data_IF_476701406242
#
_entry.id   IF_476701406242
#
_cell.length_a   1.000
_cell.length_b   1.000
_cell.length_c   1.000
_cell.angle_alpha   90.00
_cell.angle_beta   90.00
_cell.angle_gamma   90.00
#
_symmetry.space_group_name_H-M   'P 1'
#
loop_
_entity.id
_entity.type
_entity.pdbx_description
1 polymer ?
#
# COMPACT_ATOMS: atom_id res chain seq x y z
N UNK A 1 -16.34 -2.13 27.30
CA UNK A 1 -16.94 -1.38 26.05
C UNK A 1 -16.12 -2.33 24.69
N UNK A 2 -16.75 -2.72 23.67
CA UNK A 2 -16.42 -3.26 22.75
C UNK A 2 -15.22 -2.22 22.03
N UNK A 3 -13.78 -3.00 21.75
CA UNK A 3 -13.03 -2.53 20.93
C UNK A 3 -13.13 -1.70 19.41
N UNK A 4 -13.21 -0.54 19.38
CA UNK A 4 -13.64 0.07 17.92
C UNK A 4 -12.60 -1.01 16.53
N UNK A 5 -13.76 -1.06 15.83
CA UNK A 5 -12.66 -1.71 14.46
C UNK A 5 -13.09 -1.15 13.21
N UNK A 6 -12.45 -1.66 11.88
CA UNK A 6 -12.41 -0.90 10.65
C UNK A 6 -13.91 -1.69 9.77
N UNK A 7 -14.72 -3.01 10.44
CA UNK A 7 -15.15 -3.56 9.69
C UNK A 7 -16.33 -3.08 8.88
N UNK A 8 -16.99 -2.15 9.62
CA UNK A 8 -17.86 -0.96 9.19
C UNK A 8 -17.37 -0.08 8.41
N UNK A 9 -16.19 0.53 8.17
CA UNK A 9 -15.47 1.37 7.84
C UNK A 9 -14.71 1.43 6.21
N UNK A 10 -15.06 -0.08 5.44
CA UNK A 10 -14.76 -0.39 4.35
C UNK A 10 -15.55 0.37 3.54
N UNK A 11 -14.07 1.16 2.17
CA UNK A 11 -14.73 1.77 1.22
C UNK A 11 -14.16 0.99 -0.03
N UNK A 12 -14.50 1.02 -0.93
CA UNK A 12 -14.91 0.99 -2.49
C UNK A 12 -13.23 1.77 -2.68
N UNK A 13 -12.32 1.40 -3.52
CA UNK A 13 -11.04 1.73 -4.19
C UNK A 13 -11.43 2.84 -5.46
N UNK A 14 -11.49 4.09 -5.58
CA UNK A 14 -12.22 4.74 -6.71
C UNK A 14 -13.21 3.44 -7.28
N UNK A 15 -13.44 3.58 -8.85
CA UNK A 15 -14.54 3.06 -9.19
C UNK A 15 -13.68 1.16 -9.60
N UNK A 16 -13.01 0.67 -9.04
CA UNK A 16 -12.33 -0.63 -9.66
C UNK A 16 -13.18 -1.78 -8.78
N UNK A 17 -14.23 -1.43 -7.81
CA UNK A 17 -15.16 -2.47 -7.06
C UNK A 17 -14.25 -3.16 -6.01
N UNK A 18 -12.96 -2.83 -6.04
CA UNK A 18 -11.98 -3.21 -4.97
C UNK A 18 -12.36 -3.10 -3.26
N UNK A 19 -13.00 -3.67 -2.56
CA UNK A 19 -13.70 -2.54 -1.13
C UNK A 19 -12.45 -3.10 -0.35
N UNK A 20 -11.80 -2.20 -0.03
CA UNK A 20 -10.81 -1.58 1.06
C UNK A 20 -11.15 -1.15 2.30
N UNK A 21 -10.29 -1.75 3.89
CA UNK A 21 -10.13 -1.35 4.63
C UNK A 21 -9.47 -0.10 5.05
N UNK A 22 -9.83 1.80 5.38
CA UNK A 22 -9.37 2.48 5.66
C UNK A 22 -7.91 2.47 5.98
N UNK A 23 -7.29 1.42 6.80
CA UNK A 23 -5.85 1.42 6.89
C UNK A 23 -5.60 -0.39 6.48
N UNK A 24 -4.66 -0.59 5.54
CA UNK A 24 -3.91 -1.35 4.95
C UNK A 24 -2.50 -1.69 5.79
N UNK A 25 -1.95 -3.11 6.10
CA UNK A 25 -1.13 -3.13 6.42
C UNK A 25 -0.04 -3.65 5.58
N UNK A 26 1.31 -2.54 5.66
CA UNK A 26 2.73 -2.13 4.54
C UNK A 26 3.55 -3.53 5.55
N UNK A 27 4.15 -4.38 4.36
CA UNK A 27 4.79 -5.68 4.55
C UNK A 27 6.47 -5.31 4.52
N UNK A 28 7.15 -4.07 4.23
CA UNK A 28 8.54 -3.89 4.21
C UNK A 28 9.37 -4.82 5.32
N UNK A 29 8.82 -4.90 6.27
CA UNK A 29 9.33 -4.83 7.70
C UNK A 29 9.06 -6.66 7.59
N UNK A 30 8.42 -7.46 7.22
CA UNK A 30 8.47 -8.53 7.25
C UNK A 30 9.39 -9.55 6.09
N UNK A 31 9.68 -8.41 5.25
CA UNK A 31 10.83 -9.00 4.07
C UNK A 31 12.29 -8.54 4.56
N UNK A 32 12.25 -7.40 4.63
CA UNK A 32 13.39 -6.15 4.35
C UNK A 32 14.22 -5.54 5.40
N UNK A 33 14.84 -5.45 6.14
CA UNK A 33 15.42 -4.85 7.15
C UNK A 33 16.35 -3.26 6.74
N UNK A 34 17.25 -3.63 5.36
CA UNK A 34 18.11 -3.04 4.94
C UNK A 34 17.54 -1.83 3.87
N UNK A 35 18.27 -0.87 3.84
CA UNK A 35 18.15 0.31 2.37
C UNK A 35 16.70 0.88 3.15
N UNK A 36 16.04 0.92 4.32
CA UNK A 36 14.81 0.98 4.77
C UNK A 36 14.96 2.33 5.56
N UNK A 37 13.71 3.18 5.21
CA UNK A 37 13.63 4.80 5.70
C UNK A 37 13.30 4.90 6.98
N UNK A 38 12.91 3.75 8.06
CA UNK A 38 12.51 3.87 9.70
C UNK A 38 13.48 4.58 10.27
N UNK A 39 12.83 5.39 11.52
CA UNK A 39 14.11 6.26 12.35
C UNK A 39 14.96 5.03 12.89
N UNK A 40 14.43 3.35 13.33
CA UNK A 40 15.53 3.04 14.26
C UNK A 40 15.57 1.37 13.38
N UNK A 41 16.36 0.90 13.85
CA UNK A 41 16.58 -0.80 13.23
C UNK A 41 15.50 -1.17 13.93
N UNK A 42 15.31 -2.54 13.11
CA UNK A 42 14.42 -3.28 13.54
C UNK A 42 14.95 -5.00 13.47
N UNK A 43 14.18 -5.85 14.04
CA UNK A 43 14.51 -7.22 13.69
C UNK A 43 13.46 -7.50 12.51
N UNK A 44 13.78 -8.16 11.54
CA UNK A 44 12.61 -9.08 10.99
C UNK A 44 12.03 -10.34 12.11
N UNK A 45 10.42 -10.03 12.25
CA UNK A 45 9.88 -11.13 12.87
C UNK A 45 10.05 -12.11 12.08
N UNK A 46 9.88 -13.13 13.22
CA UNK A 46 9.60 -14.92 12.47
C UNK A 46 8.19 -14.99 12.03
N UNK A 47 7.89 -16.17 11.44
CA UNK A 47 6.41 -16.41 10.82
C UNK A 47 5.52 -16.62 11.84
N UNK A 48 5.73 -16.95 13.37
CA UNK A 48 4.31 -17.41 14.65
C UNK A 48 4.12 -15.66 14.57
N UNK A 49 4.96 -14.85 14.61
CA UNK A 49 4.82 -13.51 14.87
C UNK A 49 4.01 -12.61 14.04
N UNK A 50 4.35 -12.86 12.82
CA UNK A 50 3.69 -12.48 11.69
C UNK A 50 1.79 -13.08 11.44
N UNK A 51 1.80 -14.41 12.08
CA UNK A 51 0.89 -15.19 11.75
C UNK A 51 -0.14 -14.41 12.97
N UNK A 52 0.69 -14.36 14.28
CA UNK A 52 0.00 -13.37 15.34
C UNK A 52 -0.58 -11.83 14.52
N UNK A 53 0.27 -11.42 14.03
CA UNK A 53 0.04 -9.77 13.82
C UNK A 53 -0.67 -10.02 12.59
N UNK A 54 -1.07 -10.66 10.92
CA UNK A 54 -1.98 -11.05 10.01
C UNK A 54 -3.22 -11.41 10.77
N UNK A 55 -3.57 -11.95 12.00
CA UNK A 55 -4.77 -12.67 12.61
C UNK A 55 -5.58 -11.25 13.38
N UNK A 56 -4.60 -10.51 13.89
CA UNK A 56 -5.17 -9.54 14.57
C UNK A 56 -5.36 -8.07 13.79
N UNK A 57 -5.11 -8.11 12.68
CA UNK A 57 -5.22 -7.25 11.86
C UNK A 57 -6.73 -7.29 11.24
N UNK A 58 -7.02 -8.70 10.66
CA UNK A 58 -7.81 -9.13 10.51
C UNK A 58 -9.26 -9.23 11.13
N UNK A 59 -8.94 -9.51 12.49
CA UNK A 59 -9.53 -8.94 13.89
C UNK A 59 -10.27 -7.64 13.92
N UNK A 60 -9.65 -7.01 13.83
CA UNK A 60 -9.50 -5.54 13.76
C UNK A 60 -9.96 -4.99 12.43
N UNK A 61 -10.37 -5.26 11.29
CA UNK A 61 -10.96 -5.90 10.29
C UNK A 61 -10.15 -4.78 9.36
N UNK A 62 -8.66 -5.08 9.18
CA UNK A 62 -8.16 -4.78 7.98
C UNK A 62 -8.17 -5.92 6.89
N UNK A 63 -8.56 -5.22 5.85
CA UNK A 63 -8.53 -6.49 5.21
C UNK A 63 -7.60 -6.48 3.66
N UNK A 64 -6.63 -5.37 3.71
CA UNK A 64 -5.64 -4.60 2.72
C UNK A 64 -4.05 -5.12 3.22
N UNK A 65 -3.61 -5.53 2.68
CA UNK A 65 -1.72 -5.98 2.33
C UNK A 65 -0.96 -5.38 1.29
N UNK A 66 -0.46 -4.51 1.63
CA UNK A 66 0.84 -3.74 1.19
C UNK A 66 1.69 -4.16 0.97
N UNK A 67 2.46 -5.24 -0.37
CA UNK A 67 3.81 -5.59 -0.48
C UNK A 67 4.14 -5.69 -2.06
N UNK A 68 5.63 -5.63 -2.01
CA UNK A 68 6.23 -5.50 -2.97
C UNK A 68 7.56 -6.73 -3.89
N UNK A 69 8.04 -6.85 -4.56
CA UNK A 69 9.29 -7.71 -5.08
C UNK A 69 10.14 -6.90 -4.63
N UNK A 70 10.10 -5.27 -4.12
CA UNK A 70 11.23 -5.14 -3.70
C UNK A 70 11.21 -5.02 -1.97
N UNK A 71 10.26 -6.14 -1.62
CA UNK A 71 10.46 -6.10 -0.05
C UNK A 71 10.96 -7.22 0.28
N UNK A 72 12.13 -7.72 -0.54
CA UNK A 72 13.26 -8.87 -0.17
C UNK A 72 11.88 -10.10 0.16
N UNK A 73 11.57 -10.85 1.22
CA UNK A 73 10.84 -12.23 1.45
C UNK A 73 9.85 -12.00 1.53
N UNK A 74 9.35 -10.62 1.51
CA UNK A 74 8.07 -10.47 1.80
C UNK A 74 6.19 -11.06 1.05
N UNK A 75 6.76 -11.20 0.03
CA UNK A 75 5.79 -12.38 -0.46
C UNK A 75 5.70 -13.39 -0.56
N UNK A 76 6.92 -14.40 -1.29
CA UNK A 76 7.19 -15.43 -0.35
C UNK A 76 6.08 -15.97 0.97
N UNK A 77 6.82 -15.10 1.83
CA UNK A 77 5.85 -15.15 3.12
C UNK A 77 4.61 -15.48 3.42
N UNK A 78 4.00 -14.51 3.01
CA UNK A 78 2.89 -14.08 2.53
C UNK A 78 1.77 -14.45 2.06
N UNK A 79 2.62 -15.42 0.96
CA UNK A 79 2.13 -16.68 0.20
C UNK A 79 2.35 -17.99 1.25
N UNK A 80 2.68 -17.83 1.63
CA UNK A 80 2.58 -19.71 2.95
C UNK A 80 1.66 -19.38 3.53
N UNK A 81 1.86 -17.85 4.68
CA UNK A 81 0.81 -17.34 5.28
C UNK A 81 -0.53 -16.81 5.26
N UNK A 82 -1.03 -17.09 3.89
CA UNK A 82 -2.18 -16.65 3.36
C UNK A 82 -2.89 -17.63 3.05
N UNK A 83 -2.16 -19.01 2.87
CA UNK A 83 -3.05 -20.35 2.56
C UNK A 83 -4.36 -20.67 2.97
N UNK A 84 -5.15 -21.24 2.63
CA UNK A 84 -6.73 -20.97 2.87
C UNK A 84 -7.66 -19.70 3.65
N UNK A 85 -6.90 -18.67 2.83
CA UNK A 85 -7.46 -17.36 3.39
C UNK A 85 -7.39 -16.13 2.66
N UNK A 86 -7.05 -16.39 1.58
CA UNK A 86 -6.50 -16.38 0.40
C UNK A 86 -7.44 -14.89 -0.16
N UNK A 87 -8.66 -15.21 -0.34
CA UNK A 87 -10.00 -14.70 -0.28
C UNK A 87 -10.14 -13.62 0.88
N UNK A 88 -9.89 -13.61 1.65
CA UNK A 88 -10.27 -12.93 2.84
C UNK A 88 -9.34 -11.27 2.83
N UNK A 89 -8.52 -11.13 1.87
CA UNK A 89 -7.36 -10.57 1.76
C UNK A 89 -7.48 -9.68 0.31
N UNK A 90 -6.95 -8.38 0.51
CA UNK A 90 -6.78 -7.37 -0.65
C UNK A 90 -5.75 -7.39 -0.66
N UNK A 91 -5.00 -7.81 -1.55
CA UNK A 91 -3.18 -7.82 -2.19
C UNK A 91 -2.58 -7.03 -2.86
N UNK A 92 -2.24 -5.99 -2.25
CA UNK A 92 -1.53 -4.86 -3.23
C UNK A 92 0.14 -5.56 -3.62
N UNK A 93 0.57 -5.56 -4.82
CA UNK A 93 1.99 -5.89 -4.98
C UNK A 93 2.30 -4.78 -6.01
N UNK A 94 3.44 -4.27 -6.31
CA UNK A 94 3.96 -3.53 -6.89
C UNK A 94 5.01 -4.26 -8.70
N UNK A 95 5.45 -3.28 -9.25
CA UNK A 95 6.28 -3.59 -10.29
C UNK A 95 7.63 -2.26 -10.52
N UNK A 96 8.37 -2.90 -11.33
CA UNK A 96 9.62 -1.83 -11.71
C UNK A 96 10.79 -1.68 -10.68
N UNK A 97 10.41 -1.78 -9.13
CA UNK A 97 11.60 -1.88 -8.15
C UNK A 97 12.12 -3.21 -7.80
N UNK A 98 13.01 -3.43 -7.76
CA UNK A 98 13.56 -4.80 -7.51
C UNK A 98 14.41 -4.13 -6.26
N UNK A 99 15.22 -5.08 -5.57
CA UNK A 99 15.85 -5.55 -4.29
C UNK A 99 17.09 -6.58 -4.45
N UNK A 100 17.87 -6.71 -4.95
CA UNK A 100 19.14 -7.98 -4.93
C UNK A 100 19.90 -7.19 -4.72
N UNK A 101 20.57 -8.09 -3.51
CA UNK A 101 22.02 -7.96 -3.09
C UNK A 101 22.26 -6.43 -1.97
N UNK A 102 21.31 -6.55 -1.42
CA UNK A 102 21.32 -4.78 -0.63
C UNK A 102 21.43 -3.70 -1.79
N UNK A 103 21.07 -3.94 -2.98
CA UNK A 103 20.96 -2.48 -4.00
C UNK A 103 19.55 -2.50 -4.99
N UNK A 104 18.76 -1.24 -4.62
CA UNK A 104 17.37 -1.29 -5.34
C UNK A 104 18.00 -0.71 -7.01
N UNK A 105 17.12 -1.71 -8.03
CA UNK A 105 17.22 -1.19 -8.91
C UNK A 105 15.73 -1.27 -9.92
N UNK A 106 15.67 -0.41 -11.06
CA UNK A 106 14.57 -0.46 -11.25
C UNK A 106 14.91 -1.06 -12.85
N UNK A 107 13.38 -1.45 -13.58
CA UNK A 107 12.92 -1.69 -15.08
C UNK A 107 11.63 -1.94 -14.68
N UNK A 108 11.32 -0.87 -16.05
CA UNK A 108 9.91 -0.98 -16.63
C UNK A 108 9.45 -1.60 -17.89
N UNK A 109 10.72 -2.16 -18.86
CA UNK A 109 10.16 -2.90 -19.65
C UNK A 109 9.06 -3.55 -19.54
N UNK A 110 8.16 -3.97 -20.28
CA UNK A 110 7.17 -4.86 -20.69
C UNK A 110 7.39 -6.05 -20.23
N UNK A 111 8.72 -6.69 -20.80
CA UNK A 111 9.15 -8.23 -20.84
C UNK A 111 9.58 -8.31 -19.03
N UNK A 112 10.10 -7.19 -18.48
CA UNK A 112 10.81 -7.53 -16.71
C UNK A 112 8.71 -7.04 -16.65
N UNK A 113 8.16 -5.98 -16.78
CA UNK A 113 6.97 -6.06 -16.58
C UNK A 113 5.90 -7.34 -16.19
N UNK A 114 5.81 -7.97 -16.61
CA UNK A 114 5.18 -9.27 -17.38
C UNK A 114 6.04 -10.40 -16.26
N UNK A 115 7.03 -10.78 -16.39
CA UNK A 115 8.16 -11.87 -15.62
C UNK A 115 7.72 -11.76 -14.07
N UNK A 116 7.83 -10.25 -13.73
CA UNK A 116 7.90 -9.51 -12.35
C UNK A 116 6.59 -10.36 -12.17
N UNK A 117 5.39 -10.08 -12.35
CA UNK A 117 4.19 -10.25 -12.23
C UNK A 117 3.80 -11.89 -12.11
N UNK A 118 4.12 -12.13 -12.89
CA UNK A 118 4.29 -13.97 -12.75
C UNK A 118 5.07 -14.78 -11.70
N UNK A 119 5.65 -13.93 -11.62
CA UNK A 119 6.91 -14.20 -10.11
C UNK A 119 6.51 -13.98 -8.91
N UNK A 120 5.61 -12.53 -8.52
CA UNK A 120 4.17 -12.39 -7.90
C UNK A 120 3.77 -13.32 -7.91
N UNK A 121 2.92 -13.55 -8.42
CA UNK A 121 1.64 -14.58 -8.55
C UNK A 121 2.21 -15.78 -7.92
N UNK A 122 3.29 -16.48 -8.51
CA UNK A 122 3.83 -17.73 -7.38
C UNK A 122 4.10 -17.43 -6.48
N UNK A 123 5.69 -16.19 -6.07
CA UNK A 123 5.72 -16.00 -4.76
C UNK A 123 4.43 -15.83 -3.53
N UNK A 124 3.58 -15.41 -3.95
CA UNK A 124 2.27 -15.32 -3.24
C UNK A 124 1.38 -16.15 -3.15
N UNK A 125 1.56 -17.32 -3.94
CA UNK A 125 0.72 -18.59 -4.13
C UNK A 125 -0.46 -18.05 -4.35
N UNK A 126 -0.76 -17.55 -5.90
CA UNK A 126 -2.45 -17.26 -6.00
C UNK A 126 -2.30 -16.58 -7.35
N UNK A 127 -3.79 -17.28 -8.32
CA UNK A 127 -3.73 -16.58 -9.29
C UNK A 127 -4.04 -15.53 -9.71
N UNK A 128 -4.22 -14.49 -8.63
CA UNK A 128 -4.58 -13.33 -9.08
C UNK A 128 -4.01 -11.94 -8.09
N UNK A 129 -3.35 -11.24 -8.31
CA UNK A 129 -3.62 -9.87 -7.54
C UNK A 129 -4.56 -9.02 -7.44
N UNK A 130 -5.07 -8.52 -6.40
CA UNK A 130 -5.91 -7.32 -6.94
C UNK A 130 -5.62 -5.97 -6.86
N UNK A 131 -4.64 -5.65 -7.16
CA UNK A 131 -4.20 -4.61 -7.41
C UNK A 131 -2.45 -4.26 -7.70
N UNK A 132 -2.10 -3.89 -8.42
CA UNK A 132 -0.32 -3.89 -9.12
C UNK A 132 -0.34 -2.21 -9.16
N UNK A 133 0.78 -1.45 -8.09
CA UNK A 133 1.33 0.13 -8.73
C UNK A 133 2.31 -0.24 -9.54
N UNK A 134 2.90 0.67 -10.16
CA UNK A 134 4.08 0.62 -11.00
C UNK A 134 4.88 1.45 -9.76
N UNK A 135 5.75 0.91 -9.21
CA UNK A 135 6.60 1.50 -8.37
C UNK A 135 7.98 2.39 -8.93
N UNK A 136 7.43 3.79 -8.68
CA UNK A 136 8.42 4.79 -9.14
C UNK A 136 10.14 5.14 -8.92
N UNK A 137 10.79 5.03 -9.90
CA UNK A 137 12.13 5.65 -9.17
C UNK A 137 12.08 7.13 -9.07
N UNK A 138 10.99 7.80 -9.78
CA UNK A 138 11.18 9.38 -9.46
C UNK A 138 10.58 10.23 -11.31
N UNK A 139 11.24 8.97 -11.85
CA UNK A 139 11.01 9.73 -13.29
C UNK A 139 9.46 9.46 -13.96
N UNK A 140 8.92 9.30 -12.91
CA UNK A 140 7.63 8.91 -13.29
C UNK A 140 6.91 9.40 -14.48
N UNK A 141 6.77 10.85 -15.34
CA UNK A 141 6.35 11.36 -16.60
C UNK A 141 7.56 10.16 -17.36
N UNK A 142 8.60 9.96 -17.24
CA UNK A 142 9.14 9.45 -18.80
C UNK A 142 8.88 7.79 -18.28
N UNK A 143 8.39 7.23 -17.04
CA UNK A 143 8.00 5.76 -17.10
C UNK A 143 6.08 5.85 -17.76
N UNK A 144 6.00 6.72 -17.38
CA UNK A 144 4.65 6.80 -18.12
C UNK A 144 4.01 7.65 -19.73
N UNK A 145 5.29 7.86 -20.32
CA UNK A 145 4.93 8.21 -21.56
C UNK A 145 5.96 7.33 -22.45
N UNK A 146 7.05 6.65 -21.57
CA UNK A 146 8.25 5.90 -22.86
C UNK A 146 8.54 4.43 -22.14
N UNK A 147 8.05 4.13 -21.33
CA UNK A 147 7.90 3.05 -20.68
C UNK A 147 6.77 2.20 -20.61
N UNK A 148 6.97 0.74 -21.53
CA UNK A 148 5.84 -0.12 -21.65
C UNK A 148 4.51 -0.73 -20.67
N UNK A 149 5.26 -0.60 -19.49
CA UNK A 149 4.94 -1.01 -18.38
C UNK A 149 2.87 -0.32 -18.10
N UNK A 150 2.55 0.65 -18.46
CA UNK A 150 1.30 0.82 -18.10
C UNK A 150 0.16 -0.26 -19.19
N UNK A 151 0.87 -0.25 -20.61
CA UNK A 151 0.04 -1.15 -21.50
C UNK A 151 -0.02 -2.45 -21.18
N UNK A 152 1.37 -3.27 -20.49
CA UNK A 152 1.55 -4.50 -20.50
C UNK A 152 0.43 -4.19 -19.18
N UNK A 153 0.64 -3.36 -18.28
CA UNK A 153 -0.26 -3.91 -17.17
C UNK A 153 -2.03 -3.89 -17.34
N UNK A 154 -1.91 -3.59 -18.47
CA UNK A 154 -3.62 -3.62 -19.13
C UNK A 154 -3.51 -4.71 -19.86
N UNK A 155 -3.11 -5.51 -20.53
CA UNK A 155 -2.72 -6.59 -21.31
C UNK A 155 -3.32 -7.51 -19.94
N UNK A 156 -1.89 -7.84 -18.84
CA UNK A 156 -2.31 -8.29 -17.57
C UNK A 156 -3.92 -8.40 -16.98
N UNK A 157 -4.05 -6.96 -17.19
CA UNK A 157 -5.60 -7.07 -16.39
C UNK A 157 -6.65 -7.77 -17.43
N UNK A 158 -6.60 -7.62 -18.50
CA UNK A 158 -7.20 -8.77 -19.19
C UNK A 158 -7.08 -9.96 -19.31
N UNK A 159 -6.22 -10.05 -18.90
CA UNK A 159 -5.83 -11.51 -18.71
C UNK A 159 -6.56 -12.52 -17.18
N UNK A 160 -6.53 -11.71 -16.74
CA UNK A 160 -7.11 -11.89 -15.37
C UNK A 160 -6.50 -12.42 -14.13
N UNK A 161 -4.84 -11.95 -14.43
CA UNK A 161 -4.24 -12.39 -13.71
C UNK A 161 -3.79 -11.10 -12.51
N UNK A 162 -4.58 -9.82 -12.64
CA UNK A 162 -4.67 -8.68 -12.06
C UNK A 162 -6.29 -8.21 -12.05
N UNK A 163 -6.70 -7.42 -11.04
CA UNK A 163 -7.93 -6.90 -11.28
C UNK A 163 -7.93 -5.48 -11.26
N UNK A 164 -6.74 -4.90 -11.07
CA UNK A 164 -6.80 -3.54 -11.02
C UNK A 164 -5.34 -3.03 -11.32
N UNK A 165 -4.99 -1.56 -11.63
CA UNK A 165 -3.32 -0.79 -12.05
C UNK A 165 -3.18 0.62 -11.55
N UNK A 166 -2.17 0.71 -10.96
CA UNK A 166 -2.36 2.22 -11.26
C UNK A 166 -0.91 2.46 -10.38
N UNK A 167 -0.27 3.54 -9.48
CA UNK A 167 1.08 4.09 -9.79
C UNK A 167 1.32 4.40 -8.52
N UNK A 168 2.58 4.18 -7.87
CA UNK A 168 2.97 5.00 -6.68
C UNK A 168 4.02 5.70 -7.19
N UNK A 169 3.37 7.19 -7.04
CA UNK A 169 4.07 8.14 -7.54
C UNK A 169 5.01 8.72 -6.76
N UNK A 170 5.99 9.67 -7.22
CA UNK A 170 6.88 10.74 -6.70
C UNK A 170 6.69 12.01 -6.35
N UNK A 171 5.96 12.28 -7.72
CA UNK A 171 5.37 13.99 -8.59
C UNK A 171 4.41 14.00 -8.24
N UNK A 172 3.82 15.35 -8.69
CA UNK A 172 2.22 15.53 -8.62
C UNK A 172 1.53 15.42 -10.09
N UNK A 173 2.55 16.09 -11.39
CA UNK A 173 2.72 15.55 -12.19
C UNK A 173 2.42 14.63 -13.04
N UNK A 174 3.35 13.28 -12.41
CA UNK A 174 3.05 11.60 -12.81
C UNK A 174 1.63 11.25 -11.81
N UNK A 175 1.85 11.58 -10.75
CA UNK A 175 0.33 11.05 -10.10
C UNK A 175 -1.04 11.65 -11.14
N UNK A 176 -0.87 12.61 -10.96
CA UNK A 176 -2.22 13.46 -12.07
C UNK A 176 -2.30 12.68 -13.35
N UNK A 177 -0.97 12.53 -14.33
CA UNK A 177 -1.17 11.54 -15.14
C UNK A 177 -1.48 10.28 -14.69
N UNK A 178 -1.17 9.04 -13.76
CA UNK A 178 -1.06 8.04 -13.78
C UNK A 178 -2.70 8.03 -13.69
N UNK A 179 -3.25 8.43 -12.68
CA UNK A 179 -5.14 9.05 -12.82
C UNK A 179 -5.51 9.07 -13.92
N UNK A 180 -5.32 9.44 -14.86
CA UNK A 180 -5.96 9.66 -16.43
C UNK A 180 -6.05 7.97 -16.95
N UNK A 181 -4.76 7.07 -16.95
CA UNK A 181 -4.58 6.29 -17.44
C UNK A 181 -4.53 5.13 -16.67
N UNK A 182 -4.68 5.06 -15.40
CA UNK A 182 -4.72 3.98 -14.50
C UNK A 182 -6.57 3.70 -13.75
N UNK A 183 -6.57 3.47 -12.46
CA UNK A 183 -7.42 2.84 -11.82
C UNK A 183 -7.48 4.07 -10.31
N UNK A 184 -5.83 3.85 -10.01
CA UNK A 184 -5.85 4.46 -8.62
C UNK A 184 -4.38 5.44 -8.69
N UNK A 185 -4.26 5.87 -7.41
CA UNK A 185 -2.33 6.45 -7.38
C UNK A 185 -2.62 5.92 -5.68
N UNK A 186 -1.27 5.41 -5.35
CA UNK A 186 -0.27 5.47 -4.27
C UNK A 186 0.46 7.31 -4.08
N UNK A 187 -0.07 8.32 -3.04
CA UNK A 187 0.66 9.38 -2.96
C UNK A 187 1.65 9.24 -1.30
N UNK A 188 2.44 10.49 -1.02
CA UNK A 188 2.89 10.52 -0.13
C UNK A 188 2.09 11.86 0.47
N UNK A 189 0.97 11.52 1.51
CA UNK A 189 0.58 12.73 2.23
C UNK A 189 0.79 12.50 3.39
N UNK A 190 1.25 13.66 4.60
CA UNK A 190 1.25 13.43 5.85
C UNK A 190 1.40 14.64 6.53
N UNK A 191 1.49 14.87 7.69
CA UNK A 191 1.70 16.30 8.30
C UNK A 191 3.04 17.38 8.08
N UNK A 192 4.18 16.15 7.38
CA UNK A 192 5.03 17.18 6.76
C UNK A 192 5.18 17.17 5.25
N UNK A 193 4.87 16.19 4.81
CA UNK A 193 4.71 16.05 3.01
C UNK A 193 3.51 16.26 2.59
N UNK A 194 2.86 17.46 1.62
CA UNK A 194 1.56 17.72 1.44
C UNK A 194 1.95 18.29 -0.24
N UNK A 195 2.85 17.72 -1.10
CA UNK A 195 2.56 18.14 -2.43
C UNK A 195 2.01 17.27 -2.93
N UNK A 196 1.82 16.52 -2.94
CA UNK A 196 0.63 15.67 -4.02
C UNK A 196 -0.73 15.58 -3.73
N UNK A 197 -0.80 16.90 -2.64
CA UNK A 197 -2.27 17.23 -2.25
C UNK A 197 -2.97 17.35 -3.68
N UNK A 198 -2.83 18.07 -4.70
CA UNK A 198 -3.29 17.83 -5.80
C UNK A 198 -3.73 16.48 -6.65
N UNK A 199 -2.78 15.87 -6.70
CA UNK A 199 -2.77 14.24 -6.92
C UNK A 199 -4.57 14.04 -6.31
N UNK A 200 -4.62 14.19 -5.13
CA UNK A 200 -5.67 13.62 -4.15
C UNK A 200 -6.95 14.84 -4.99
N UNK A 201 -6.61 15.98 -4.86
CA UNK A 201 -7.50 16.59 -5.94
C UNK A 201 -8.36 15.95 -6.91
N UNK A 202 -7.45 16.09 -7.70
CA UNK A 202 -7.38 15.65 -9.43
C UNK A 202 -8.04 14.12 -9.44
N UNK A 203 -8.03 13.26 -8.20
CA UNK A 203 -8.82 11.73 -7.73
C UNK A 203 -10.29 11.93 -7.27
N UNK A 204 -10.47 12.99 -6.36
CA UNK A 204 -11.73 13.43 -5.97
C UNK A 204 -12.89 14.00 -6.91
N UNK A 205 -12.49 14.62 -7.92
CA UNK A 205 -12.90 15.14 -9.39
C UNK A 205 -13.11 14.24 -9.89
N UNK A 206 -11.99 12.76 -10.29
CA UNK A 206 -12.62 12.07 -11.62
C UNK A 206 -12.67 10.72 -10.80
N UNK A 207 -13.16 10.08 -9.39
CA UNK A 207 -13.57 9.16 -8.67
C UNK A 207 -12.62 7.90 -9.31
N UNK A 208 -11.34 9.00 -8.94
CA UNK A 208 -9.99 7.69 -8.86
C UNK A 208 -9.84 6.97 -7.56
N UNK A 209 -9.29 6.33 -7.33
CA UNK A 209 -8.74 5.94 -6.06
C UNK A 209 -7.25 6.20 -5.63
N UNK A 210 -7.40 6.40 -4.21
CA UNK A 210 -6.24 6.99 -3.57
C UNK A 210 -6.09 6.24 -2.50
N UNK A 211 -4.39 6.01 -2.18
CA UNK A 211 -3.82 5.57 -1.14
C UNK A 211 -2.56 5.89 -0.71
N UNK A 212 -2.49 6.07 0.91
CA UNK A 212 -1.88 6.91 1.20
C UNK A 212 -0.24 5.93 1.81
N UNK A 213 1.03 6.19 0.74
CA UNK A 213 1.93 5.78 1.79
C UNK A 213 2.12 6.79 2.69
N UNK A 214 3.46 6.45 3.45
CA UNK A 214 4.05 7.29 4.70
C UNK A 214 3.15 8.41 5.27
N UNK A 215 2.16 7.31 5.51
CA UNK A 215 1.19 8.13 6.48
C UNK A 215 1.58 9.11 7.61
N UNK A 216 2.26 8.24 8.53
CA UNK A 216 2.69 8.69 9.77
C UNK A 216 4.42 8.93 9.31
N UNK A 217 5.16 9.37 8.13
CA UNK A 217 6.02 10.19 7.90
C UNK A 217 7.00 8.82 8.33
N UNK A 218 6.91 7.12 7.71
CA UNK A 218 7.98 5.77 8.08
C UNK A 218 7.86 6.15 10.21
N UNK A 219 6.96 6.31 10.82
CA UNK A 219 7.36 6.04 12.16
C UNK A 219 7.77 7.54 12.83
N UNK A 220 8.59 8.87 11.69
CA UNK A 220 9.26 9.54 12.20
C UNK A 220 8.35 10.59 13.34
N UNK A 221 7.12 10.52 13.05
CA UNK A 221 5.67 11.49 13.98
C UNK A 221 5.51 10.78 15.30
N UNK A 222 6.08 9.39 15.50
CA UNK A 222 6.03 8.89 16.87
C UNK A 222 6.84 9.26 17.89
N UNK A 223 8.14 10.12 17.36
CA UNK A 223 9.29 10.12 18.21
C UNK A 223 8.39 11.79 19.36
N UNK A 224 8.33 12.67 18.76
CA UNK A 224 7.97 13.76 19.07
C UNK A 224 6.78 13.46 20.24
N UNK A 225 7.44 13.74 21.43
CA UNK A 225 6.76 13.81 23.14
C UNK A 225 5.27 14.83 22.97
N UNK A 226 4.20 14.57 24.00
CA UNK A 226 3.43 15.35 24.38
C UNK A 226 2.63 15.85 23.05
N UNK A 227 2.50 15.80 22.24
CA UNK A 227 1.68 16.01 20.94
C UNK A 227 0.85 14.52 20.29
N UNK A 228 -0.28 14.30 20.35
CA UNK A 228 -0.91 12.89 19.51
C UNK A 228 -0.78 13.03 17.99
N UNK A 229 0.20 13.25 17.56
CA UNK A 229 0.81 13.33 16.16
C UNK A 229 0.00 12.25 15.15
N UNK A 230 -0.15 10.91 15.50
CA UNK A 230 -0.96 9.63 15.00
C UNK A 230 -2.70 10.51 14.68
N UNK A 231 -3.07 10.71 15.69
CA UNK A 231 -4.48 11.17 15.84
C UNK A 231 -4.54 12.47 15.00
N UNK A 232 -3.35 13.81 14.47
CA UNK A 232 -3.37 14.39 13.78
C UNK A 232 -3.54 13.82 12.28
N UNK A 233 -2.39 13.32 12.02
CA UNK A 233 -1.71 12.62 10.99
C UNK A 233 -3.49 11.96 10.62
N UNK A 234 -4.26 10.95 11.22
CA UNK A 234 -5.32 10.38 11.04
C UNK A 234 -6.35 11.42 10.95
N UNK A 235 -6.67 12.72 11.08
CA UNK A 235 -7.76 13.65 11.12
C UNK A 235 -7.55 14.02 9.67
N UNK A 236 -5.79 14.61 9.46
CA UNK A 236 -5.61 15.00 7.92
C UNK A 236 -5.86 14.10 7.24
N UNK A 237 -5.54 12.84 7.22
CA UNK A 237 -5.93 11.81 6.13
C UNK A 237 -7.37 11.96 5.97
N UNK A 238 -8.66 11.54 6.68
CA UNK A 238 -9.43 11.23 6.73
C UNK A 238 -10.65 12.48 6.68
N UNK A 239 -9.92 13.66 6.84
CA UNK A 239 -10.43 14.60 6.30
C UNK A 239 -10.64 14.90 4.60
N UNK A 240 -9.67 13.93 3.92
CA UNK A 240 -10.24 13.82 2.70
C UNK A 240 -10.48 12.40 1.92
N UNK A 241 -12.17 12.75 1.58
CA UNK A 241 -12.95 11.58 1.88
C UNK A 241 -12.60 10.85 0.77
N UNK A 242 -11.84 10.88 -0.62
CA UNK A 242 -11.48 10.78 -1.99
C UNK A 242 -10.05 9.18 -1.33
N UNK A 243 -9.58 9.84 0.06
CA UNK A 243 -8.13 8.60 0.87
C UNK A 243 -9.19 7.11 1.05
N UNK A 244 -8.96 6.26 0.04
CA UNK A 244 -9.66 5.17 0.37
C UNK A 244 -8.88 4.59 1.45
N UNK A 245 -7.40 4.30 1.95
CA UNK A 245 -6.62 3.20 2.41
C UNK A 245 -5.35 3.82 3.12
N UNK A 246 -4.75 4.11 4.13
CA UNK A 246 -3.76 4.86 4.48
C UNK A 246 -2.74 3.37 5.16
N UNK A 247 -1.42 3.10 4.35
CA UNK A 247 -0.48 2.06 4.30
C UNK A 247 0.14 2.77 5.62
N UNK A 248 0.21 1.46 6.97
CA UNK A 248 0.96 1.56 7.81
C UNK A 248 1.66 0.52 8.26
N UNK A 249 3.25 0.43 8.39
CA UNK A 249 4.23 -0.52 8.54
C UNK A 249 4.68 -0.98 9.96
N UNK A 250 3.47 -1.44 10.40
CA UNK A 250 3.90 -1.76 12.32
C UNK A 250 4.11 -2.80 11.71
N UNK A 251 5.13 -3.86 13.02
CA UNK A 251 5.04 -5.28 12.62
C UNK A 251 5.09 -5.80 14.65
N UNK A 252 4.42 -4.11 15.29
CA UNK A 252 4.41 -4.02 17.25
C UNK A 252 2.98 -4.48 16.95
N UNK A 253 1.79 -5.70 17.75
CA UNK A 253 0.67 -5.57 17.59
C UNK A 253 -0.35 -4.47 18.57
N UNK A 254 0.49 -3.53 19.68
CA UNK A 254 0.15 -2.89 20.07
C UNK A 254 -0.13 -1.41 19.54
N UNK A 255 0.66 -0.96 18.55
CA UNK A 255 0.98 -0.44 17.82
C UNK A 255 -0.28 -0.25 16.52
N UNK A 256 -0.67 -1.62 15.92
CA UNK A 256 -1.50 -1.93 15.48
C UNK A 256 -3.08 -1.58 15.54
N UNK A 257 -3.26 -2.15 17.27
CA UNK A 257 -4.17 -1.76 17.84
C UNK A 257 -4.54 -0.47 17.65
N UNK A 258 -3.50 0.34 18.53
CA UNK A 258 -3.74 1.78 18.86
C UNK A 258 -3.86 2.25 17.27
N UNK A 259 -3.24 1.85 16.01
CA UNK A 259 -3.65 3.23 14.70
C UNK A 259 -5.24 2.74 14.27
N UNK A 260 -5.26 1.42 14.42
CA UNK A 260 -6.69 0.79 14.05
C UNK A 260 -7.74 1.51 14.98
N UNK A 261 -7.60 1.46 16.05
CA UNK A 261 -9.04 2.34 17.37
C UNK A 261 -9.21 3.98 16.89
N UNK A 262 -7.80 4.59 16.76
CA UNK A 262 -7.81 6.11 16.77
C UNK A 262 -8.41 6.21 15.24
N UNK A 263 -7.54 5.46 14.26
CA UNK A 263 -8.63 5.75 12.69
C UNK A 263 -10.37 5.70 12.76
N UNK A 264 -10.16 4.25 13.46
CA UNK A 264 -12.06 4.15 13.41
C UNK A 264 -13.10 5.14 14.29
N UNK A 265 -12.25 5.87 15.37
CA UNK A 265 -12.92 6.74 15.95
C UNK A 265 -12.87 8.04 15.30
N UNK A 266 -12.14 8.62 15.28
CA UNK A 266 -11.97 9.83 13.89
C UNK A 266 -13.04 9.57 12.69
N UNK A 267 -13.10 8.34 12.01
CA UNK A 267 -13.71 8.31 10.71
C UNK A 267 -15.00 8.20 11.29
N UNK A 268 -15.83 7.69 12.48
CA UNK A 268 -17.20 7.64 12.93
C UNK A 268 -17.40 9.42 13.30
N UNK A 269 -16.21 10.17 13.48
CA UNK A 269 -16.73 12.13 14.09
C UNK A 269 -16.55 12.78 12.69
N UNK A 270 -16.69 12.30 11.45
CA UNK A 270 -16.67 13.28 10.21
C UNK A 270 -17.76 12.57 9.99
#
# INVERSE_FOLDING_TARGET
MSLSTLHDLHHTLGSTGILVSPLGLGTVKLGRNECVKYPGSFKIPNDDEVRVLLRQAKQLGINLIDTAPAYGRSEKRLGTLLRGQRKEWVLISKVGEEFNDGVPYHDFSATHTRMSIERSLKRLETDFIDLVLVHSDGNDLYILNDCEVYETLAQIKKEGKIRSFGFSSKTVEGGVKALKQGDCAMVTFNLNEQAEKAVIDYAEANSKGILVKKALASGHVCLEPGINLIHKSFILLFAQSVITSAIIGTINPLHLTYNVVTAANIMRQL
#
